data_IF_396187192561
#
_entry.id   IF_396187192561
#
_cell.length_a   1.000
_cell.length_b   1.000
_cell.length_c   1.000
_cell.angle_alpha   90.00
_cell.angle_beta   90.00
_cell.angle_gamma   90.00
#
_symmetry.space_group_name_H-M   'P 1'
#
loop_
_entity.id
_entity.type
_entity.pdbx_description
1 polymer ?
#
# COMPACT_ATOMS: atom_id res chain seq x y z
N UNK A 1 -32.64 13.57 -6.58
CA UNK A 1 -31.99 12.47 -5.18
C UNK A 1 -31.76 11.84 -5.59
N UNK A 2 -30.54 10.91 -5.70
CA UNK A 2 -30.09 9.73 -5.76
C UNK A 2 -28.55 9.27 -5.34
N UNK A 3 -29.11 9.21 -3.95
CA UNK A 3 -27.82 8.45 -2.72
C UNK A 3 -28.41 7.01 -2.98
N UNK A 4 -26.90 6.74 -4.26
CA UNK A 4 -27.24 5.00 -4.34
C UNK A 4 -25.76 4.74 -4.70
N UNK A 5 -24.73 4.24 -3.73
CA UNK A 5 -23.97 3.27 -4.17
C UNK A 5 -22.89 2.57 -3.20
N UNK A 6 -23.64 2.12 -2.04
CA UNK A 6 -22.66 1.72 -1.11
C UNK A 6 -22.89 0.35 -2.19
N UNK A 7 -21.01 -0.21 -2.28
CA UNK A 7 -20.56 -0.94 -2.50
C UNK A 7 -19.72 -1.38 -1.56
N UNK A 8 -19.62 -2.61 -0.81
CA UNK A 8 -18.38 -3.05 0.36
C UNK A 8 -18.58 -4.39 -0.65
N UNK A 9 -18.02 -4.80 -1.15
CA UNK A 9 -17.43 -6.06 -1.67
C UNK A 9 -16.16 -6.19 -1.72
N UNK A 10 -15.56 -6.92 -0.48
CA UNK A 10 -14.31 -7.40 -0.64
C UNK A 10 -14.21 -8.99 0.14
N UNK A 11 -14.00 -9.59 -1.55
CA UNK A 11 -12.58 -10.45 -1.33
C UNK A 11 -11.50 -10.87 -2.44
N UNK A 12 -11.32 -9.48 -2.84
CA UNK A 12 -10.50 -10.21 -3.99
C UNK A 12 -9.16 -11.20 -3.18
N UNK A 13 -9.12 -12.42 -3.73
CA UNK A 13 -8.17 -13.27 -3.12
C UNK A 13 -6.58 -13.07 -4.07
N UNK A 14 -6.40 -12.17 -3.38
CA UNK A 14 -5.16 -11.60 -3.81
C UNK A 14 -3.56 -12.10 -3.32
N UNK A 15 -2.92 -13.07 -4.13
CA UNK A 15 -1.93 -13.28 -3.11
C UNK A 15 -0.74 -12.65 -3.34
N UNK A 16 -0.12 -12.11 -2.14
CA UNK A 16 1.22 -10.94 -1.99
C UNK A 16 2.16 -12.61 -1.77
N UNK A 17 3.41 -12.54 -2.89
CA UNK A 17 4.14 -12.60 -1.99
C UNK A 17 5.27 -12.05 -1.05
N UNK A 18 6.05 -12.41 0.02
CA UNK A 18 6.62 -12.00 0.89
C UNK A 18 7.91 -10.81 0.00
N UNK A 19 8.22 -11.52 -0.70
CA UNK A 19 9.57 -10.66 -1.79
C UNK A 19 8.68 -9.20 -2.65
N UNK A 20 6.82 -9.20 -2.79
CA UNK A 20 6.37 -8.59 -3.51
C UNK A 20 6.33 -7.27 -2.50
N UNK A 21 5.94 -7.84 -1.24
CA UNK A 21 6.06 -6.58 0.09
C UNK A 21 6.93 -6.03 -0.12
N UNK A 22 8.36 -6.25 -0.15
CA UNK A 22 9.65 -5.89 0.50
C UNK A 22 9.84 -5.07 -0.89
N UNK A 23 9.73 -5.34 -2.19
CA UNK A 23 9.89 -4.54 -3.33
C UNK A 23 8.95 -3.29 -3.43
N UNK A 24 7.64 -3.24 -3.41
CA UNK A 24 6.95 -2.14 -2.79
C UNK A 24 7.08 -1.20 -1.92
N UNK A 25 7.69 -1.46 -0.53
CA UNK A 25 7.79 -0.76 0.11
C UNK A 25 9.09 0.04 -0.10
N UNK A 26 10.18 -0.84 -1.02
CA UNK A 26 11.53 -0.22 -1.28
C UNK A 26 11.38 0.82 -2.55
N UNK A 27 10.05 0.51 -3.42
CA UNK A 27 10.34 1.30 -4.37
C UNK A 27 9.69 3.16 -3.57
N UNK A 28 8.62 2.86 -2.82
CA UNK A 28 8.10 4.22 -1.74
C UNK A 28 9.45 4.84 -1.02
N UNK A 29 10.15 3.76 -0.84
CA UNK A 29 11.42 4.46 0.19
C UNK A 29 12.26 5.08 -0.68
N UNK A 30 12.83 4.44 -1.77
CA UNK A 30 13.87 4.84 -2.76
C UNK A 30 13.70 5.49 -3.82
N UNK A 31 12.27 5.59 -4.51
CA UNK A 31 11.79 5.92 -5.43
C UNK A 31 10.63 6.59 -5.32
N UNK A 32 9.78 6.78 -4.44
CA UNK A 32 8.91 7.74 -3.95
C UNK A 32 8.78 9.22 -4.23
N UNK A 33 7.63 9.96 -4.05
CA UNK A 33 8.20 11.15 -4.30
C UNK A 33 7.80 11.89 -2.44
N UNK A 34 6.83 10.47 -1.63
CA UNK A 34 6.97 11.23 -0.28
C UNK A 34 7.88 11.13 0.17
N UNK A 35 9.20 10.16 -0.20
CA UNK A 35 10.45 9.67 0.62
C UNK A 35 10.29 9.10 2.07
N UNK A 36 9.30 8.47 2.35
CA UNK A 36 9.12 7.71 3.41
C UNK A 36 10.44 6.90 3.86
N UNK A 37 10.55 7.53 5.26
CA UNK A 37 11.51 6.62 5.79
C UNK A 37 11.10 5.55 6.66
N UNK A 38 11.54 4.38 6.68
CA UNK A 38 11.80 3.09 7.37
C UNK A 38 12.45 2.73 8.85
N UNK A 39 12.04 2.32 9.64
CA UNK A 39 12.78 2.39 10.83
C UNK A 39 12.34 0.40 11.73
N UNK A 40 13.12 -0.40 11.65
CA UNK A 40 12.95 -1.82 11.52
C UNK A 40 11.77 -2.38 12.01
N UNK A 41 11.82 -3.33 11.04
CA UNK A 41 10.56 -4.45 11.68
C UNK A 41 11.09 -5.12 13.07
N UNK A 42 9.80 -4.27 14.06
CA UNK A 42 9.54 -4.67 15.50
C UNK A 42 8.71 -6.31 15.07
N UNK A 43 9.45 -7.37 15.92
CA UNK A 43 9.46 -8.67 16.30
C UNK A 43 8.09 -9.25 15.91
N UNK A 44 7.32 -8.64 15.52
CA UNK A 44 5.77 -9.43 15.25
C UNK A 44 5.29 -8.75 13.66
N UNK A 45 6.17 -8.12 12.96
CA UNK A 45 6.19 -8.20 11.61
C UNK A 45 5.54 -6.56 11.27
N UNK A 46 5.55 -5.42 12.54
CA UNK A 46 5.11 -4.21 12.35
C UNK A 46 6.35 -3.28 11.82
N UNK A 47 6.32 -2.43 10.80
CA UNK A 47 7.07 -1.49 10.42
C UNK A 47 6.64 -0.49 10.94
N UNK A 48 7.95 0.65 11.52
CA UNK A 48 7.57 1.86 11.91
C UNK A 48 8.26 2.96 10.55
N UNK A 49 7.03 3.37 10.11
CA UNK A 49 7.26 4.27 9.00
C UNK A 49 7.76 6.08 9.45
N UNK A 50 8.28 6.71 9.17
CA UNK A 50 8.62 8.50 9.31
C UNK A 50 8.26 9.41 8.52
N UNK A 51 7.16 9.64 8.59
CA UNK A 51 7.18 10.69 7.61
C UNK A 51 8.28 11.78 8.17
N UNK A 52 8.47 12.75 6.81
CA UNK A 52 8.92 13.86 6.57
C UNK A 52 8.87 14.61 7.52
N UNK A 53 7.55 15.09 7.97
CA UNK A 53 7.01 16.08 8.90
C UNK A 53 7.51 15.38 10.71
N UNK A 54 7.98 14.29 10.45
CA UNK A 54 8.59 13.73 12.22
C UNK A 54 7.38 13.03 12.21
N UNK A 55 6.31 12.81 12.00
CA UNK A 55 5.52 11.86 11.90
C UNK A 55 5.88 10.36 12.20
N UNK A 56 5.26 9.25 13.38
CA UNK A 56 5.84 8.08 13.32
C UNK A 56 4.25 7.14 13.24
N UNK A 57 4.19 6.40 12.15
CA UNK A 57 3.05 5.66 11.95
C UNK A 57 3.94 4.19 12.15
N UNK A 58 2.43 3.18 12.02
CA UNK A 58 2.49 1.92 12.15
C UNK A 58 1.62 1.18 11.47
N UNK A 59 2.86 0.43 10.40
CA UNK A 59 2.49 -0.55 9.83
C UNK A 59 2.33 -1.87 9.85
N UNK A 60 1.13 -2.42 9.42
CA UNK A 60 1.24 -3.79 10.03
C UNK A 60 0.85 -4.47 8.62
N UNK A 61 0.98 -5.67 9.18
CA UNK A 61 0.64 -6.94 7.83
C UNK A 61 -0.87 -6.59 6.80
N UNK A 62 -1.20 -6.24 8.46
CA UNK A 62 -3.12 -6.17 7.27
C UNK A 62 -3.33 -4.92 7.09
N UNK A 63 -3.03 -3.70 7.52
CA UNK A 63 -2.88 -2.30 6.85
C UNK A 63 -2.39 -2.25 5.85
N UNK A 64 -1.07 -3.34 5.19
CA UNK A 64 -0.77 -2.90 4.24
C UNK A 64 -1.37 -3.93 3.04
N UNK A 65 -1.98 -5.19 3.09
CA UNK A 65 -2.37 -5.12 2.38
C UNK A 65 -4.24 -4.98 2.51
N UNK A 66 -4.67 -4.30 3.48
CA UNK A 66 -6.10 -3.16 2.83
C UNK A 66 -5.52 -1.99 2.03
N UNK A 67 -4.54 -1.59 2.27
CA UNK A 67 -3.64 -0.40 1.42
C UNK A 67 -3.72 -1.09 0.06
N UNK A 68 -3.44 -1.83 -0.22
CA UNK A 68 -2.89 -2.44 -1.58
C UNK A 68 -4.42 -2.85 -2.35
N UNK A 69 -5.25 -3.57 -1.50
CA UNK A 69 -6.21 -4.08 -1.68
C UNK A 69 -7.61 -2.89 -2.63
N UNK A 70 -6.91 -1.51 -1.63
CA UNK A 70 -7.77 -0.11 -2.50
C UNK A 70 -7.37 0.32 -3.82
N UNK A 71 -5.86 0.44 -3.27
CA UNK A 71 -4.69 0.42 -4.52
C UNK A 71 -4.86 0.25 -5.55
N UNK A 72 -5.17 -1.10 -5.85
CA UNK A 72 -5.50 -2.15 -6.86
C UNK A 72 -6.37 -1.44 -7.77
N UNK A 73 -7.90 -1.19 -7.55
CA UNK A 73 -8.28 -0.37 -8.69
C UNK A 73 -8.07 0.47 -9.26
N UNK A 74 -6.51 1.74 -8.96
CA UNK A 74 -6.33 2.33 -9.75
C UNK A 74 -4.99 2.28 -10.80
N UNK A 75 -4.98 1.05 -10.31
CA UNK A 75 -3.38 -0.23 -11.00
C UNK A 75 -4.02 -0.69 -12.13
N UNK A 76 -3.37 -0.16 -13.27
CA UNK A 76 -3.80 -1.17 -14.77
C UNK A 76 -3.11 -2.50 -14.85
N UNK A 77 -4.23 -4.04 -15.07
CA UNK A 77 -3.79 -5.13 -14.38
C UNK A 77 -3.00 -5.30 -13.46
N UNK A 78 -3.60 -5.15 -12.22
CA UNK A 78 -2.59 -5.13 -10.83
C UNK A 78 -2.93 -6.68 -10.31
N UNK A 79 -3.29 -7.58 -11.06
CA UNK A 79 -3.60 -9.00 -11.37
C UNK A 79 -2.52 -9.94 -11.99
N UNK A 80 -1.69 -10.61 -12.16
CA UNK A 80 -1.42 -11.71 -13.35
C UNK A 80 -1.26 -13.26 -12.26
N UNK A 81 -2.38 -14.26 -13.12
CA UNK A 81 -2.48 -15.76 -12.09
C UNK A 81 -2.77 -15.58 -10.56
N UNK A 82 -4.02 -14.75 -10.29
CA UNK A 82 -4.11 -14.39 -8.85
C UNK A 82 -3.08 -14.17 -8.29
N UNK A 83 -2.26 -13.80 -8.49
CA UNK A 83 -0.75 -12.38 -7.63
C UNK A 83 -0.53 -11.63 -8.33
N UNK A 84 -0.21 -9.98 -6.91
CA UNK A 84 0.15 -9.23 -7.62
C UNK A 84 0.86 -8.79 -8.61
N UNK A 85 0.74 -8.11 -9.34
CA UNK A 85 1.59 -7.72 -10.83
C UNK A 85 2.46 -6.82 -10.21
N UNK A 86 3.74 -7.11 -9.48
CA UNK A 86 4.75 -6.26 -9.32
C UNK A 86 4.99 -5.28 -10.27
N UNK A 87 5.33 -5.75 -11.30
CA UNK A 87 5.58 -4.87 -12.55
C UNK A 87 4.68 -3.47 -13.10
N UNK A 88 3.62 -3.55 -12.62
CA UNK A 88 2.56 -2.60 -12.67
C UNK A 88 2.32 -1.55 -11.11
N UNK A 89 3.34 -1.89 -10.68
CA UNK A 89 3.71 -1.42 -9.60
C UNK A 89 5.06 -0.03 -9.68
N UNK A 90 4.83 1.04 -9.80
CA UNK A 90 5.71 2.11 -9.80
C UNK A 90 5.94 3.03 -8.28
N UNK A 91 6.62 3.93 -8.47
CA UNK A 91 6.91 4.40 -7.19
C UNK A 91 5.80 4.94 -6.75
N UNK A 92 5.14 5.66 -7.71
CA UNK A 92 3.86 6.72 -7.12
C UNK A 92 2.52 5.56 -6.83
N UNK A 93 2.68 4.76 -7.50
CA UNK A 93 1.63 3.61 -7.04
C UNK A 93 2.29 3.13 -5.61
N UNK A 94 3.52 2.72 -5.24
CA UNK A 94 3.69 2.11 -4.18
C UNK A 94 3.93 3.59 -3.02
N UNK A 95 3.52 4.55 -3.16
CA UNK A 95 3.63 5.39 -2.58
C UNK A 95 2.12 5.78 -1.91
N UNK A 96 0.96 5.44 -2.93
CA UNK A 96 -0.03 5.80 -2.81
C UNK A 96 -0.88 4.21 -2.02
N UNK A 97 -0.27 3.26 -1.91
CA UNK A 97 -0.65 2.21 -1.33
C UNK A 97 -0.24 2.44 0.23
N UNK A 98 1.11 2.74 0.50
CA UNK A 98 1.10 3.26 2.08
C UNK A 98 0.43 4.40 2.29
N UNK A 99 -0.11 5.19 1.22
CA UNK A 99 -1.38 6.59 2.01
C UNK A 99 -2.48 5.59 2.33
N UNK A 100 -3.01 5.07 1.62
CA UNK A 100 -4.28 3.86 1.82
C UNK A 100 -4.00 2.95 3.01
N UNK A 101 -2.87 2.11 3.54
CA UNK A 101 -2.40 1.52 4.25
C UNK A 101 -2.38 1.82 5.57
N UNK A 102 -1.85 3.46 5.46
CA UNK A 102 -1.38 4.10 7.20
C UNK A 102 -2.94 5.04 7.44
N UNK A 103 -3.67 6.14 6.11
CA UNK A 103 -4.74 6.78 6.59
C UNK A 103 -5.84 5.92 5.91
N UNK A 104 -6.06 5.22 5.14
CA UNK A 104 -7.22 4.75 4.91
C UNK A 104 -7.93 5.75 3.33
N UNK A 105 -7.19 6.57 3.07
CA UNK A 105 -7.14 7.38 2.25
C UNK A 105 -6.15 8.61 1.19
N UNK A 106 -6.21 9.21 0.48
CA UNK A 106 -4.80 9.60 -0.51
C UNK A 106 -4.98 11.35 0.33
N UNK A 107 -4.16 11.58 1.50
CA UNK A 107 -3.92 12.48 1.85
C UNK A 107 -2.85 13.67 0.88
N UNK A 108 -2.06 13.28 0.35
CA UNK A 108 -1.07 13.81 -0.69
C UNK A 108 -1.26 13.15 -2.53
N UNK A 109 -1.48 14.05 -2.68
CA UNK A 109 -1.53 14.28 -4.49
C UNK A 109 -0.51 14.98 -5.60
#
# INVERSE_FOLDING_TARGET
MAEDRQFIEFPINIKLRHSDRTIILKKAITEGSLHWMFDAIQGDGVLIIHGLDGSVYMLTEDNFIHGLQQAIHYIPNPIIDGFVNIDSIDSDTADMILQLALFNDLPFD
#
